data_IF_988236287037
#
_entry.id   IF_988236287037
#
_cell.length_a   1.000
_cell.length_b   1.000
_cell.length_c   1.000
_cell.angle_alpha   90.00
_cell.angle_beta   90.00
_cell.angle_gamma   90.00
#
_symmetry.space_group_name_H-M   'P 1'
#
loop_
_entity.id
_entity.type
_entity.pdbx_description
1 polymer ?
#
# COMPACT_ATOMS: atom_id res chain seq x y z
N UNK A 1 -0.92 -34.19 -6.38
CA UNK A 1 -1.44 -33.48 -4.81
C UNK A 1 -0.57 -33.79 -3.45
N UNK A 2 0.14 -33.27 -2.88
CA UNK A 2 1.00 -33.96 -1.72
C UNK A 2 0.35 -33.09 -0.45
N UNK A 3 0.25 -33.97 0.22
CA UNK A 3 0.26 -34.12 1.52
C UNK A 3 1.61 -33.75 2.67
N UNK A 4 1.38 -32.61 3.38
CA UNK A 4 2.86 -32.00 3.59
C UNK A 4 2.76 -32.22 5.50
N UNK A 5 3.44 -32.51 6.27
CA UNK A 5 3.50 -32.56 8.13
C UNK A 5 4.54 -32.94 8.68
N UNK A 6 4.74 -32.71 9.77
CA UNK A 6 5.69 -33.03 10.47
C UNK A 6 6.82 -31.61 10.98
N UNK A 7 7.80 -32.17 11.20
CA UNK A 7 9.16 -30.88 11.19
C UNK A 7 10.31 -31.14 10.99
N UNK A 8 10.99 -30.16 10.57
CA UNK A 8 12.68 -30.24 10.25
C UNK A 8 12.75 -28.37 10.62
N UNK A 9 14.50 -28.76 10.97
CA UNK A 9 15.07 -27.50 11.15
C UNK A 9 16.06 -27.16 10.12
N UNK A 10 16.25 -27.88 9.02
CA UNK A 10 16.68 -27.74 7.56
C UNK A 10 16.32 -28.33 6.46
N UNK A 11 15.15 -27.84 5.88
CA UNK A 11 14.83 -28.70 4.67
C UNK A 11 13.50 -27.98 4.13
N UNK A 12 14.16 -27.99 2.23
CA UNK A 12 13.21 -27.27 1.36
C UNK A 12 12.76 -28.41 0.42
N UNK A 13 11.13 -27.81 0.22
CA UNK A 13 10.76 -28.36 -0.53
C UNK A 13 10.57 -27.50 -2.11
N UNK A 14 11.04 -28.37 -2.81
CA UNK A 14 11.38 -27.52 -4.17
C UNK A 14 10.33 -28.34 -5.18
N UNK A 15 10.08 -27.29 -6.11
CA UNK A 15 8.58 -27.61 -6.79
C UNK A 15 9.29 -27.31 -8.47
N UNK A 16 9.19 -28.80 -9.22
CA UNK A 16 10.19 -28.50 -10.55
C UNK A 16 8.91 -29.72 -11.18
N UNK A 17 7.82 -28.92 -11.74
CA UNK A 17 6.66 -29.32 -12.70
C UNK A 17 6.82 -28.94 -14.04
N UNK A 18 5.88 -29.34 -15.00
CA UNK A 18 5.66 -28.92 -16.40
C UNK A 18 4.64 -27.46 -16.37
N UNK A 19 5.72 -26.57 -16.79
CA UNK A 19 4.73 -25.64 -17.33
C UNK A 19 3.03 -25.26 -17.85
N UNK A 20 2.33 -26.63 -17.76
CA UNK A 20 1.14 -27.15 -17.75
C UNK A 20 0.55 -27.64 -16.38
N UNK A 21 1.24 -28.18 -15.51
CA UNK A 21 1.18 -29.08 -14.32
C UNK A 21 0.14 -27.75 -13.21
N UNK A 22 -0.32 -28.28 -12.51
CA UNK A 22 -1.10 -27.77 -11.45
C UNK A 22 -0.91 -28.16 -10.54
N UNK A 23 -0.29 -28.02 -9.31
CA UNK A 23 0.53 -28.51 -8.43
C UNK A 23 0.09 -28.13 -6.91
N UNK A 24 -0.73 -29.46 -6.03
CA UNK A 24 -1.33 -28.88 -4.90
C UNK A 24 -0.26 -29.33 -3.38
N UNK A 25 0.03 -28.60 -2.55
CA UNK A 25 0.78 -28.55 -1.61
C UNK A 25 -0.23 -28.67 -0.20
N UNK A 26 -0.37 -29.92 0.26
CA UNK A 26 -2.03 -29.78 1.55
C UNK A 26 -1.05 -29.71 2.79
N UNK A 27 -0.80 -28.65 3.33
CA UNK A 27 -0.24 -27.90 4.82
C UNK A 27 -1.23 -28.78 5.78
N UNK A 28 -0.51 -30.05 6.71
CA UNK A 28 -0.68 -30.70 7.92
C UNK A 28 -0.12 -30.29 9.03
N UNK A 29 0.18 -29.26 9.92
CA UNK A 29 0.87 -28.96 11.10
C UNK A 29 2.30 -29.11 10.34
N UNK A 30 2.56 -28.38 9.30
CA UNK A 30 3.88 -28.60 9.05
C UNK A 30 4.70 -27.49 8.97
N UNK A 31 5.74 -27.89 10.05
CA UNK A 31 6.96 -26.70 10.93
C UNK A 31 8.35 -27.20 10.02
N UNK A 32 8.41 -26.24 8.82
CA UNK A 32 9.57 -25.99 8.33
C UNK A 32 10.52 -25.06 8.39
N UNK A 33 11.59 -25.18 8.80
CA UNK A 33 13.12 -24.33 8.65
C UNK A 33 13.27 -24.41 7.53
N UNK A 34 14.07 -23.34 7.08
CA UNK A 34 15.61 -23.78 5.72
C UNK A 34 16.76 -22.78 6.27
N UNK A 35 17.90 -23.27 5.56
CA UNK A 35 19.11 -22.27 5.01
C UNK A 35 18.80 -21.46 4.27
N UNK A 36 17.86 -21.66 3.41
CA UNK A 36 17.24 -21.39 2.22
C UNK A 36 15.39 -21.26 2.20
N UNK A 37 14.51 -20.42 1.37
CA UNK A 37 13.50 -20.68 1.27
C UNK A 37 12.99 -22.15 1.23
N UNK A 38 12.42 -22.26 2.39
CA UNK A 38 10.94 -23.77 2.47
C UNK A 38 10.57 -23.84 1.53
N UNK A 39 9.93 -23.28 0.74
CA UNK A 39 9.43 -23.65 -0.48
C UNK A 39 9.45 -22.67 -1.39
N UNK A 40 10.28 -23.64 -2.23
CA UNK A 40 10.45 -22.76 -3.70
C UNK A 40 10.03 -23.66 -4.81
N UNK A 41 9.01 -22.62 -5.42
CA UNK A 41 8.52 -23.10 -6.67
C UNK A 41 9.36 -22.76 -8.26
N UNK A 42 10.06 -23.60 -8.52
CA UNK A 42 11.40 -23.31 -9.91
C UNK A 42 10.05 -23.39 -10.64
N UNK A 43 9.57 -23.88 -10.91
CA UNK A 43 8.24 -24.00 -12.63
C UNK A 43 7.63 -24.50 -12.23
N UNK A 44 6.16 -24.36 -12.71
CA UNK A 44 4.42 -25.22 -12.78
C UNK A 44 4.06 -24.31 -13.59
N UNK A 45 2.60 -24.67 -13.75
CA UNK A 45 1.72 -23.84 -14.50
C UNK A 45 0.75 -22.71 -13.30
N UNK A 46 0.86 -23.65 -12.03
CA UNK A 46 0.40 -22.66 -10.81
C UNK A 46 0.56 -23.95 -9.69
N UNK A 47 0.60 -23.32 -8.92
CA UNK A 47 0.98 -24.09 -7.17
C UNK A 47 -0.13 -23.59 -6.24
N UNK A 48 -0.96 -24.76 -5.82
CA UNK A 48 -1.50 -24.56 -4.22
C UNK A 48 -1.16 -24.70 -3.51
N UNK A 49 -1.18 -23.74 -1.98
CA UNK A 49 -0.81 -23.84 -0.71
C UNK A 49 -1.87 -24.34 -0.08
N UNK A 50 -2.50 -24.92 0.33
CA UNK A 50 -3.72 -25.35 0.81
C UNK A 50 -3.59 -25.94 2.61
N UNK A 51 -3.89 -24.71 3.07
CA UNK A 51 -4.16 -24.82 4.43
C UNK A 51 -5.34 -25.70 5.55
N UNK A 52 -5.22 -26.89 5.38
CA UNK A 52 -6.17 -27.51 5.85
C UNK A 52 -7.03 -26.98 7.18
N UNK A 53 -8.03 -27.39 6.99
CA UNK A 53 -9.00 -26.99 8.69
C UNK A 53 -8.44 -26.78 9.47
N UNK A 54 -8.15 -26.15 10.79
CA UNK A 54 -7.73 -26.26 12.12
C UNK A 54 -6.60 -27.42 12.41
N UNK A 55 -5.68 -26.44 11.55
CA UNK A 55 -3.86 -27.11 11.64
C UNK A 55 -3.19 -25.77 11.55
N UNK A 56 -2.50 -25.91 12.06
CA UNK A 56 -1.22 -24.42 12.44
C UNK A 56 -0.07 -24.65 11.60
N UNK A 57 0.07 -23.80 10.61
CA UNK A 57 1.35 -24.38 9.88
C UNK A 57 2.65 -23.34 10.04
N UNK A 58 4.30 -23.24 9.86
CA UNK A 58 5.03 -22.63 10.21
C UNK A 58 5.98 -22.65 9.35
N UNK A 59 6.66 -21.76 8.57
CA UNK A 59 7.45 -21.36 7.60
C UNK A 59 8.74 -20.57 8.25
N UNK A 60 10.00 -20.97 8.46
CA UNK A 60 11.28 -19.76 8.06
C UNK A 60 12.03 -20.15 7.60
N UNK A 61 12.77 -18.55 6.94
CA UNK A 61 14.02 -19.29 6.57
C UNK A 61 14.64 -18.90 7.06
N UNK A 62 16.19 -18.56 6.95
CA UNK A 62 17.34 -17.98 7.39
C UNK A 62 17.81 -16.62 7.37
N UNK A 63 18.48 -16.06 7.84
CA UNK A 63 18.89 -14.41 7.42
C UNK A 63 19.53 -14.14 6.18
N UNK A 64 20.24 -15.58 6.09
CA UNK A 64 21.77 -15.63 5.25
C UNK A 64 21.53 -16.64 3.93
N UNK A 65 21.68 -16.48 2.72
CA UNK A 65 21.45 -17.52 2.12
C UNK A 65 22.91 -18.39 1.36
N UNK A 66 22.64 -19.51 1.39
CA UNK A 66 24.38 -19.63 0.79
C UNK A 66 23.56 -21.13 -0.09
N UNK A 67 22.40 -21.25 -1.06
CA UNK A 67 22.23 -21.72 -2.27
C UNK A 67 22.45 -20.82 -3.29
N UNK A 68 22.79 -21.26 -4.21
CA UNK A 68 22.27 -20.65 -5.26
C UNK A 68 22.07 -21.73 -6.48
N UNK A 69 20.73 -20.83 -7.72
CA UNK A 69 20.56 -21.61 -8.81
C UNK A 69 20.94 -21.19 -9.81
N UNK A 70 21.17 -21.90 -11.05
CA UNK A 70 21.71 -21.62 -12.38
C UNK A 70 20.37 -21.09 -13.11
N UNK A 71 20.25 -19.78 -13.62
CA UNK A 71 19.29 -19.56 -14.38
C UNK A 71 19.46 -20.21 -15.83
N UNK A 72 18.18 -20.21 -17.02
CA UNK A 72 18.49 -20.62 -17.98
C UNK A 72 19.23 -19.79 -18.97
N UNK A 73 20.06 -18.60 -18.78
CA UNK A 73 21.14 -17.29 -19.05
C UNK A 73 22.74 -17.71 -18.74
N UNK A 74 22.59 -19.16 -17.78
CA UNK A 74 23.85 -19.41 -17.29
C UNK A 74 24.53 -18.22 -15.53
N UNK A 75 23.74 -17.67 -15.73
CA UNK A 75 23.75 -16.44 -14.46
C UNK A 75 23.39 -17.58 -12.80
N UNK A 76 24.08 -17.02 -12.38
CA UNK A 76 23.37 -17.08 -10.56
C UNK A 76 22.68 -16.51 -10.00
N UNK A 77 21.37 -17.23 -9.38
CA UNK A 77 20.25 -16.72 -8.68
C UNK A 77 19.99 -17.07 -7.12
N UNK A 78 19.35 -16.93 -6.47
CA UNK A 78 19.11 -16.94 -5.16
C UNK A 78 17.79 -16.60 -5.00
N UNK A 79 16.96 -17.68 -3.83
CA UNK A 79 15.70 -17.53 -3.27
C UNK A 79 15.59 -16.00 -2.63
N UNK A 80 14.47 -15.29 -2.91
CA UNK A 80 14.53 -14.12 -2.21
C UNK A 80 13.16 -13.92 -1.42
N UNK A 81 12.37 -15.13 -0.99
CA UNK A 81 11.31 -15.03 -0.01
C UNK A 81 11.85 -16.24 1.11
N UNK A 82 11.10 -16.57 1.84
CA UNK A 82 10.32 -17.92 3.08
C UNK A 82 9.66 -18.81 2.23
N UNK A 83 8.88 -18.47 1.57
CA UNK A 83 7.92 -18.63 0.09
C UNK A 83 8.40 -18.22 -1.05
N UNK A 84 8.76 -18.77 -1.84
CA UNK A 84 9.17 -18.11 -3.22
C UNK A 84 9.08 -18.72 -4.29
N UNK A 85 7.51 -18.25 -4.97
CA UNK A 85 7.39 -18.61 -6.36
C UNK A 85 7.77 -17.71 -7.28
N UNK A 86 8.20 -18.77 -8.88
CA UNK A 86 8.59 -17.99 -10.03
C UNK A 86 7.50 -18.09 -11.15
N UNK A 87 5.88 -19.23 -10.73
CA UNK A 87 4.71 -18.78 -11.36
C UNK A 87 3.75 -18.91 -10.66
N UNK A 88 2.78 -18.93 -10.75
CA UNK A 88 1.27 -18.38 -10.27
C UNK A 88 1.32 -19.06 -9.01
N UNK A 89 0.66 -17.91 -7.83
CA UNK A 89 0.78 -18.92 -6.57
C UNK A 89 -0.70 -18.59 -5.88
N UNK A 90 -1.35 -19.61 -5.67
CA UNK A 90 -2.31 -19.32 -4.75
C UNK A 90 -3.03 -20.17 -3.50
N UNK A 91 -2.87 -19.26 -2.10
CA UNK A 91 -2.65 -20.01 -0.87
C UNK A 91 -4.49 -19.86 -0.32
N UNK A 92 -5.00 -20.71 -0.22
CA UNK A 92 -6.42 -21.07 0.50
C UNK A 92 -6.65 -22.22 1.09
N UNK A 93 -7.81 -22.52 1.68
CA UNK A 93 -8.43 -23.11 2.98
C UNK A 93 -8.60 -22.13 3.84
N UNK A 94 -8.73 -22.84 5.07
CA UNK A 94 -9.08 -21.90 6.57
C UNK A 94 -8.32 -22.23 7.85
N UNK A 95 -7.00 -22.83 7.35
CA UNK A 95 -5.81 -23.27 8.10
C UNK A 95 -5.10 -21.92 8.42
N UNK A 96 -4.45 -22.33 9.69
CA UNK A 96 -3.38 -21.18 9.65
C UNK A 96 -1.40 -21.22 9.46
N UNK A 97 -1.02 -20.20 9.20
CA UNK A 97 0.41 -20.25 8.30
C UNK A 97 1.08 -19.08 8.68
N UNK A 98 1.99 -19.24 9.80
CA UNK A 98 2.85 -18.62 10.13
C UNK A 98 3.97 -18.66 8.89
N UNK A 99 4.52 -17.23 8.64
CA UNK A 99 6.12 -17.66 7.86
C UNK A 99 6.61 -16.20 8.09
N UNK A 100 7.59 -16.37 8.25
CA UNK A 100 9.06 -15.78 8.32
C UNK A 100 9.84 -15.78 7.56
N UNK A 101 10.15 -14.80 6.72
CA UNK A 101 11.16 -14.23 5.52
C UNK A 101 12.46 -13.41 6.33
N UNK A 102 13.13 -13.93 7.17
CA UNK A 102 14.62 -13.78 8.01
C UNK A 102 15.65 -13.02 6.91
N UNK A 103 15.00 -13.81 5.34
CA UNK A 103 16.48 -13.35 4.75
C UNK A 103 15.94 -11.60 4.05
N UNK A 104 14.88 -11.83 3.25
CA UNK A 104 14.43 -10.85 2.19
C UNK A 104 12.59 -10.86 2.76
N UNK A 105 11.99 -11.27 1.49
CA UNK A 105 10.34 -11.32 1.72
C UNK A 105 9.98 -12.45 1.94
N UNK A 106 8.73 -11.91 2.53
CA UNK A 106 7.80 -13.33 3.52
C UNK A 106 7.70 -14.23 2.65
N UNK A 107 6.19 -13.65 1.67
CA UNK A 107 6.09 -14.26 0.16
C UNK A 107 6.28 -13.63 -1.06
N UNK A 108 7.10 -14.27 -1.57
CA UNK A 108 7.26 -14.03 -3.17
C UNK A 108 6.90 -14.58 -4.32
N UNK A 109 6.00 -13.92 -5.47
CA UNK A 109 6.00 -14.75 -6.12
C UNK A 109 6.25 -13.68 -7.69
N UNK A 110 7.00 -14.54 -8.91
CA UNK A 110 7.07 -13.33 -9.70
C UNK A 110 6.38 -13.28 -10.43
N UNK A 111 4.86 -13.49 -10.46
CA UNK A 111 4.04 -13.66 -11.29
C UNK A 111 2.75 -13.38 -10.56
N UNK A 112 1.83 -13.28 -10.55
CA UNK A 112 0.07 -13.28 -9.70
C UNK A 112 0.46 -14.85 -8.57
N UNK A 113 0.23 -13.67 -7.04
CA UNK A 113 -0.75 -13.84 -6.04
C UNK A 113 -2.23 -13.77 -5.70
N UNK A 114 -3.05 -15.40 -5.51
CA UNK A 114 -4.11 -15.22 -5.43
C UNK A 114 -4.16 -15.83 -3.95
N UNK A 115 -5.15 -15.05 -2.81
CA UNK A 115 -5.54 -15.57 -1.32
C UNK A 115 -7.04 -15.96 -1.56
N UNK A 116 -7.79 -16.94 -1.14
CA UNK A 116 -8.71 -17.31 -1.26
C UNK A 116 -9.21 -18.14 0.46
N UNK A 117 -10.80 -17.96 0.48
CA UNK A 117 -11.17 -18.45 1.29
C UNK A 117 -10.76 -17.69 2.73
N UNK A 118 -10.78 -18.24 4.06
CA UNK A 118 -10.36 -17.52 4.77
C UNK A 118 -9.24 -18.14 5.91
N UNK A 119 -7.68 -18.18 5.34
CA UNK A 119 -6.62 -18.29 5.90
C UNK A 119 -6.79 -17.28 7.14
N UNK A 120 -5.66 -17.83 8.14
CA UNK A 120 -4.97 -17.20 9.25
C UNK A 120 -3.77 -16.89 8.34
N UNK A 121 -3.38 -15.73 8.34
CA UNK A 121 -1.46 -16.08 7.77
C UNK A 121 -0.84 -14.55 8.61
N UNK A 122 0.19 -15.03 9.11
CA UNK A 122 0.87 -14.38 9.99
C UNK A 122 2.00 -14.38 9.29
N UNK A 123 2.79 -13.33 8.88
CA UNK A 123 3.95 -12.50 8.29
C UNK A 123 4.75 -12.13 8.72
N UNK A 124 6.12 -12.03 8.71
CA UNK A 124 7.03 -11.47 9.47
C UNK A 124 7.78 -11.26 8.30
N UNK A 125 8.84 -10.05 8.07
CA UNK A 125 9.48 -10.29 6.84
C UNK A 125 10.51 -9.06 6.84
N UNK A 126 11.94 -9.14 6.89
CA UNK A 126 12.72 -8.13 6.80
C UNK A 126 12.55 -7.06 5.80
N UNK A 127 12.44 -7.66 4.39
CA UNK A 127 11.66 -6.55 3.08
C UNK A 127 10.21 -6.96 2.84
N UNK A 128 9.54 -7.19 2.09
CA UNK A 128 8.16 -7.16 1.35
C UNK A 128 7.51 -8.16 2.00
N UNK A 129 6.38 -8.31 2.84
CA UNK A 129 5.43 -9.29 3.26
C UNK A 129 5.44 -10.27 2.53
N UNK A 130 4.10 -9.37 1.34
CA UNK A 130 3.53 -10.42 0.34
C UNK A 130 3.80 -9.71 -1.09
N UNK A 131 4.27 -10.14 -1.67
CA UNK A 131 4.68 -9.63 -3.40
C UNK A 131 4.33 -10.66 -3.96
N UNK A 132 3.60 -10.01 -4.79
CA UNK A 132 3.03 -10.57 -6.34
C UNK A 132 3.69 -9.34 -7.43
N UNK A 133 4.71 -10.25 -8.32
CA UNK A 133 5.38 -8.97 -9.31
C UNK A 133 4.31 -8.88 -10.17
N UNK A 134 3.21 -9.88 -10.91
CA UNK A 134 2.07 -9.19 -11.90
C UNK A 134 1.02 -9.05 -10.94
N UNK A 135 0.80 -9.35 -9.76
CA UNK A 135 -0.98 -8.93 -8.92
C UNK A 135 -0.90 -9.59 -7.51
N UNK A 136 -1.25 -8.59 -6.88
CA UNK A 136 -1.87 -9.86 -5.16
C UNK A 136 -3.26 -9.30 -5.32
N UNK A 137 -4.38 -10.77 -5.33
CA UNK A 137 -5.45 -10.41 -5.13
C UNK A 137 -5.62 -11.47 -3.80
N UNK A 138 -6.73 -10.35 -2.84
CA UNK A 138 -7.02 -11.52 -1.62
C UNK A 138 -8.74 -11.28 -1.59
N UNK A 139 -9.20 -12.43 -1.67
CA UNK A 139 -10.64 -12.35 -1.35
C UNK A 139 -11.51 -12.84 -0.07
N UNK A 140 -10.27 -13.07 0.83
CA UNK A 140 -10.63 -13.16 2.69
C UNK A 140 -9.64 -13.59 3.42
N UNK A 141 -9.88 -13.56 4.76
CA UNK A 141 -8.80 -14.28 5.78
C UNK A 141 -8.23 -13.27 6.75
N UNK A 142 -7.53 -13.79 7.35
CA UNK A 142 -6.96 -12.67 8.53
C UNK A 142 -5.21 -12.66 8.36
N UNK A 143 -4.86 -11.38 8.73
CA UNK A 143 -3.60 -11.18 8.20
C UNK A 143 -3.54 -10.21 9.12
N UNK A 144 -1.97 -10.64 9.80
CA UNK A 144 -1.33 -10.24 10.59
C UNK A 144 0.44 -9.75 9.81
N UNK A 145 0.79 -8.89 9.25
CA UNK A 145 1.91 -8.61 8.49
C UNK A 145 2.81 -7.41 9.18
N UNK A 146 4.16 -8.04 9.27
CA UNK A 146 5.24 -7.21 10.08
C UNK A 146 6.15 -7.24 9.01
N UNK A 147 6.80 -6.18 8.20
CA UNK A 147 7.89 -5.33 7.45
C UNK A 147 8.92 -4.64 8.23
N UNK A 148 10.34 -4.82 8.30
CA UNK A 148 10.80 -3.90 8.76
C UNK A 148 11.61 -3.06 7.59
N UNK A 149 11.96 -3.38 6.83
CA UNK A 149 12.60 -1.98 5.60
C UNK A 149 11.83 -2.08 4.36
N UNK A 150 10.55 -3.25 4.00
CA UNK A 150 9.61 -3.05 2.47
C UNK A 150 8.17 -2.92 3.31
N UNK A 151 7.47 -3.10 1.77
CA UNK A 151 5.96 -2.94 2.11
C UNK A 151 5.40 -4.30 2.64
N UNK A 152 3.67 -4.03 2.83
CA UNK A 152 3.51 -5.06 3.55
C UNK A 152 3.01 -5.66 2.69
N UNK A 153 1.81 -5.38 1.50
CA UNK A 153 1.47 -6.13 0.35
C UNK A 153 1.99 -5.13 -0.95
N UNK A 154 2.71 -5.94 -2.30
CA UNK A 154 3.34 -4.97 -2.92
C UNK A 154 2.98 -6.15 -4.46
N UNK A 155 2.59 -5.19 -5.42
CA UNK A 155 2.96 -5.38 -7.12
C UNK A 155 3.07 -4.20 -7.69
N UNK A 156 4.25 -5.16 -8.52
CA UNK A 156 5.25 -3.76 -9.28
C UNK A 156 5.60 -4.16 -9.99
N UNK A 157 5.13 -5.55 -10.90
CA UNK A 157 5.18 -5.02 -12.35
C UNK A 157 4.49 -4.30 -13.51
N UNK A 158 6.09 -3.29 -14.15
CA UNK A 158 5.35 -2.07 -14.96
C UNK A 158 6.71 -1.22 -14.79
N UNK A 159 6.61 -1.39 -13.47
CA UNK A 159 8.26 -0.33 -12.98
C UNK A 159 9.18 -0.30 -14.14
N UNK A 160 9.68 -1.77 -14.34
CA UNK A 160 11.05 -2.08 -15.34
C UNK A 160 10.92 -2.46 -16.83
N UNK A 161 9.37 -3.13 -16.68
CA UNK A 161 9.04 -3.25 -18.22
C UNK A 161 8.36 -2.40 -18.41
N UNK A 162 8.09 -1.84 -18.05
CA UNK A 162 6.73 -0.57 -18.94
C UNK A 162 4.78 -1.00 -18.72
N UNK A 163 4.04 -0.20 -18.62
CA UNK A 163 2.67 -0.15 -18.60
C UNK A 163 2.07 -1.56 -19.02
N UNK A 164 1.31 -2.44 -18.12
CA UNK A 164 0.59 -2.89 -18.58
C UNK A 164 -0.45 -2.93 -17.55
N UNK A 165 -1.63 -3.02 -18.24
CA UNK A 165 -2.98 -2.32 -17.76
C UNK A 165 -3.39 -3.53 -16.91
N UNK A 166 -3.14 -4.76 -16.66
CA UNK A 166 -3.86 -6.20 -16.44
C UNK A 166 -2.84 -6.58 -15.77
N UNK A 167 -1.63 -5.96 -14.99
CA UNK A 167 -0.84 -6.30 -14.25
C UNK A 167 -0.44 -4.71 -13.20
N UNK A 168 0.44 -5.49 -12.27
CA UNK A 168 1.53 -3.91 -11.32
C UNK A 168 -0.10 -3.70 -10.72
N UNK A 169 -1.10 -4.73 -9.80
CA UNK A 169 -1.96 -4.33 -9.20
C UNK A 169 -1.98 -5.35 -7.86
N UNK A 170 -3.15 -4.41 -6.84
CA UNK A 170 -2.96 -5.20 -5.71
C UNK A 170 -4.84 -5.13 -5.36
N UNK A 171 -5.59 -5.96 -5.20
CA UNK A 171 -7.01 -5.81 -5.29
C UNK A 171 -7.49 -6.85 -4.08
N UNK A 172 -8.36 -5.97 -3.08
CA UNK A 172 -8.66 -6.84 -1.39
C UNK A 172 -10.13 -6.48 -1.74
N UNK A 173 -10.99 -7.99 -1.69
CA UNK A 173 -12.27 -7.63 -1.42
C UNK A 173 -12.76 -8.54 -0.38
N UNK A 174 -12.71 -8.72 0.41
CA UNK A 174 -12.52 -9.62 1.71
C UNK A 174 -11.50 -9.56 3.13
N UNK A 175 -11.78 -9.96 3.67
CA UNK A 175 -10.87 -9.99 5.09
C UNK A 175 -10.50 -8.82 6.29
N UNK A 176 -9.93 -9.77 7.51
CA UNK A 176 -9.22 -8.66 8.03
C UNK A 176 -7.55 -8.17 8.01
N UNK A 177 -7.20 -7.31 8.19
CA UNK A 177 -5.65 -7.04 8.20
C UNK A 177 -5.25 -6.15 9.26
N UNK A 178 -4.19 -6.48 10.26
CA UNK A 178 -3.34 -5.61 10.77
C UNK A 178 -2.35 -5.92 10.32
N UNK A 179 -1.48 -4.40 9.70
CA UNK A 179 -0.43 -4.47 8.57
C UNK A 179 0.90 -3.28 9.94
N UNK A 180 2.09 -3.45 9.96
CA UNK A 180 2.66 -2.58 10.18
C UNK A 180 4.20 -2.82 9.44
N UNK A 181 4.33 -1.45 8.39
CA UNK A 181 5.15 -2.07 7.54
C UNK A 181 6.05 -0.88 7.61
N UNK A 182 7.49 -1.21 7.23
CA UNK A 182 8.74 -0.43 6.97
C UNK A 182 9.01 0.43 6.04
N UNK A 183 7.78 0.04 4.86
CA UNK A 183 7.67 1.33 4.04
C UNK A 183 6.53 1.47 4.08
N UNK A 184 6.04 1.41 2.72
CA UNK A 184 4.35 1.40 2.70
C UNK A 184 3.41 0.40 3.24
N UNK A 185 2.26 0.85 3.86
CA UNK A 185 1.22 -0.60 3.64
C UNK A 185 0.79 -0.97 2.58
N UNK A 186 0.27 -0.93 1.61
CA UNK A 186 -0.14 -1.59 0.12
C UNK A 186 0.13 -0.51 -0.97
N UNK A 187 1.45 -1.12 -1.56
CA UNK A 187 2.04 -0.23 -2.45
C UNK A 187 1.58 -1.54 -4.41
N UNK A 188 0.99 -0.65 -5.19
CA UNK A 188 0.64 -1.45 -5.91
C UNK A 188 1.57 -0.29 -7.70
N UNK A 189 2.07 -0.56 -8.21
CA UNK A 189 2.36 0.26 -9.80
C UNK A 189 1.63 0.78 -10.67
N UNK A 190 0.29 0.25 -10.67
CA UNK A 190 -0.93 -0.06 -11.44
C UNK A 190 -1.89 0.74 -10.97
N UNK A 191 -2.45 -0.09 -10.24
CA UNK A 191 -3.71 0.48 -9.24
C UNK A 191 -3.75 -0.62 -7.82
N UNK A 192 -5.01 0.17 -6.93
CA UNK A 192 -5.59 -0.84 -5.47
C UNK A 192 -6.56 -0.04 -5.75
N UNK A 193 -7.16 -1.63 -5.60
CA UNK A 193 -8.77 -1.52 -5.71
C UNK A 193 -9.42 -2.54 -4.04
N UNK A 194 -10.14 -1.70 -3.24
CA UNK A 194 -10.76 -2.08 -2.19
C UNK A 194 -12.38 -2.19 -2.20
N UNK A 195 -13.01 -3.16 -2.10
CA UNK A 195 -14.41 -3.19 -2.20
C UNK A 195 -14.68 -4.33 -1.67
N UNK A 196 -16.29 -4.24 -1.19
CA UNK A 196 -16.76 -6.02 -0.52
C UNK A 196 -17.31 -7.08 -1.44
N UNK A 197 -17.15 -7.89 -1.85
CA UNK A 197 -17.46 -9.27 -2.50
C UNK A 197 -18.22 -10.07 -1.64
N UNK A 198 -17.53 -10.78 -0.73
CA UNK A 198 -17.72 -11.93 -0.01
C UNK A 198 -17.70 -11.37 1.90
N UNK A 199 -16.61 -9.92 2.26
CA UNK A 199 -17.03 -9.15 3.50
C UNK A 199 -16.48 -8.47 2.94
N UNK A 200 -16.81 -7.43 3.95
CA UNK A 200 -16.22 -5.60 4.18
C UNK A 200 -14.80 -6.08 4.76
N UNK A 201 -14.04 -5.53 3.42
CA UNK A 201 -12.67 -5.36 4.39
C UNK A 201 -12.26 -4.49 5.38
N UNK A 202 -11.53 -5.05 6.91
CA UNK A 202 -11.50 -4.47 7.72
C UNK A 202 -9.61 -3.73 7.29
N UNK A 203 -9.11 -2.73 7.46
CA UNK A 203 -7.54 -2.75 7.48
C UNK A 203 -7.24 -2.08 8.37
N UNK A 204 -6.40 -2.08 9.23
CA UNK A 204 -5.70 -1.29 10.31
C UNK A 204 -4.05 -1.10 9.70
N UNK A 205 -3.54 -0.49 9.10
CA UNK A 205 -2.65 0.01 8.55
C UNK A 205 -2.28 1.08 9.31
N UNK A 206 -0.08 0.49 9.87
CA UNK A 206 0.72 1.82 10.49
C UNK A 206 1.95 1.41 9.74
N UNK A 207 2.46 3.02 8.89
CA UNK A 207 3.46 3.00 7.99
C UNK A 207 4.57 3.81 9.56
N UNK A 208 6.01 3.16 9.45
CA UNK A 208 7.04 3.73 9.92
C UNK A 208 6.66 3.65 11.13
N UNK A 209 6.83 4.62 11.94
CA UNK A 209 6.40 4.87 13.57
C UNK A 209 4.88 5.86 13.79
N UNK A 210 3.63 5.67 12.46
CA UNK A 210 2.51 6.19 12.62
C UNK A 210 2.91 7.76 12.51
N UNK A 211 2.05 8.35 12.38
CA UNK A 211 1.81 9.84 12.18
C UNK A 211 2.69 10.58 13.51
N UNK A 212 3.23 11.26 13.04
CA UNK A 212 4.05 12.27 14.22
C UNK A 212 3.01 13.84 14.11
N UNK A 213 3.19 14.17 15.78
CA UNK A 213 3.33 15.81 16.10
C UNK A 213 4.41 16.99 15.46
N UNK A 214 5.35 16.06 15.16
CA UNK A 214 6.66 17.07 14.72
C UNK A 214 6.07 17.38 13.58
N UNK A 215 6.00 18.36 12.63
CA UNK A 215 6.03 18.66 11.29
C UNK A 215 7.60 18.93 11.00
N UNK A 216 8.73 17.86 11.56
CA UNK A 216 9.89 18.34 10.81
C UNK A 216 9.73 16.91 9.71
N UNK A 217 8.74 17.66 8.88
CA UNK A 217 9.06 17.22 7.09
C UNK A 217 10.53 17.86 6.63
N UNK A 218 11.40 17.29 6.27
CA UNK A 218 12.17 18.36 5.92
C UNK A 218 11.99 18.60 4.47
N UNK A 219 10.68 18.98 4.20
CA UNK A 219 10.06 19.99 2.91
C UNK A 219 11.03 21.08 3.73
N UNK A 220 12.20 20.82 2.70
CA UNK A 220 13.51 21.70 2.75
C UNK A 220 13.37 23.21 2.01
N UNK A 221 12.50 24.00 2.81
CA UNK A 221 11.71 25.24 2.37
C UNK A 221 12.54 26.17 3.01
N UNK A 222 13.83 26.70 2.05
CA UNK A 222 14.51 28.20 2.71
C UNK A 222 15.88 27.69 3.62
N UNK A 223 16.55 27.73 2.79
CA UNK A 223 18.23 28.25 3.20
C UNK A 223 18.86 27.25 4.43
N UNK A 224 19.79 26.51 3.96
CA UNK A 224 21.29 26.65 4.57
C UNK A 224 22.16 26.61 3.73
N UNK A 225 23.14 27.51 3.71
CA UNK A 225 24.45 27.03 3.42
C UNK A 225 25.20 26.56 4.49
N UNK A 226 25.09 25.13 3.96
CA UNK A 226 25.99 24.50 4.66
C UNK A 226 26.30 22.76 4.71
N UNK A 227 27.36 22.77 4.69
CA UNK A 227 27.79 21.33 3.99
C UNK A 227 27.05 20.14 5.13
N UNK A 228 26.52 19.98 4.89
CA UNK A 228 25.81 18.35 5.42
C UNK A 228 25.52 17.16 4.93
N UNK A 229 26.00 15.92 4.83
CA UNK A 229 25.95 14.82 4.09
C UNK A 229 24.35 14.58 4.31
N UNK A 230 23.12 14.61 3.16
CA UNK A 230 22.33 14.27 3.03
C UNK A 230 22.26 12.67 2.74
N UNK A 231 21.73 11.49 3.87
CA UNK A 231 21.62 10.61 3.39
C UNK A 231 20.00 11.22 3.18
N UNK A 232 19.43 11.07 1.73
CA UNK A 232 18.36 10.65 1.09
C UNK A 232 17.49 10.18 1.82
N UNK A 233 17.25 10.18 2.86
CA UNK A 233 15.44 8.73 3.21
C UNK A 233 15.02 8.91 2.29
N UNK A 234 15.09 7.62 1.47
CA UNK A 234 13.98 7.12 0.26
C UNK A 234 12.98 6.15 0.41
N UNK A 235 12.93 5.80 1.59
CA UNK A 235 11.48 5.42 1.80
C UNK A 235 10.12 6.30 2.19
N UNK A 236 9.11 5.82 1.45
CA UNK A 236 8.09 6.50 1.37
C UNK A 236 7.02 6.44 1.97
N UNK A 237 6.55 5.60 3.05
CA UNK A 237 5.79 5.20 4.71
C UNK A 237 4.59 5.54 3.99
N UNK A 238 3.54 5.74 3.20
CA UNK A 238 2.77 5.49 2.46
C UNK A 238 1.64 4.75 3.37
N UNK A 239 0.61 4.92 3.16
CA UNK A 239 -0.61 3.73 4.22
C UNK A 239 -0.62 2.88 3.10
N UNK A 240 -1.69 3.39 1.48
CA UNK A 240 -2.37 3.22 0.56
C UNK A 240 -1.51 3.65 -0.66
N UNK A 241 -0.70 3.22 -1.70
CA UNK A 241 -0.03 3.77 -2.97
C UNK A 241 -0.27 3.10 -3.91
N UNK A 242 -0.33 4.26 -5.04
CA UNK A 242 -0.65 3.37 -6.00
C UNK A 242 0.04 4.40 -7.47
N UNK A 243 0.33 4.01 -8.87
CA UNK A 243 1.13 5.41 -9.66
C UNK A 243 -0.14 5.31 -10.51
N UNK A 244 -1.26 5.10 -10.59
CA UNK A 244 -2.48 5.27 -11.26
C UNK A 244 -3.81 5.59 -10.91
N UNK A 245 -3.85 4.88 -9.64
CA UNK A 245 -5.00 4.62 -9.67
C UNK A 245 -5.32 4.12 -8.17
N UNK A 246 -5.92 4.75 -7.27
CA UNK A 246 -6.93 3.70 -5.76
C UNK A 246 -7.88 3.89 -6.28
N UNK A 247 -8.87 2.73 -6.16
CA UNK A 247 -10.06 2.78 -5.90
C UNK A 247 -10.72 2.35 -5.19
N UNK A 248 -11.48 2.68 -4.11
CA UNK A 248 -12.14 2.64 -2.67
C UNK A 248 -13.46 2.82 -3.31
N UNK A 249 -14.62 1.23 -3.11
CA UNK A 249 -15.60 1.34 -2.92
C UNK A 249 -16.39 0.93 -1.77
N UNK A 250 -15.43 0.27 -0.53
CA UNK A 250 -15.90 -0.29 0.53
C UNK A 250 -14.74 -0.35 1.33
N UNK A 251 -15.17 -0.38 2.87
CA UNK A 251 -14.12 -1.12 3.84
C UNK A 251 -14.35 -0.04 4.71
N UNK A 252 -13.64 -0.97 6.13
CA UNK A 252 -13.74 -0.21 7.10
C UNK A 252 -11.77 0.20 7.14
N UNK A 253 -11.57 1.10 6.81
CA UNK A 253 -9.83 1.55 6.88
C UNK A 253 -9.82 2.15 7.90
N UNK A 254 -8.50 1.92 8.65
CA UNK A 254 -7.63 2.61 9.76
C UNK A 254 -6.77 2.81 9.54
N UNK A 255 -6.15 4.25 9.04
CA UNK A 255 -4.37 4.50 8.53
C UNK A 255 -4.00 5.62 9.56
N UNK A 256 -2.95 4.86 9.71
CA UNK A 256 -1.77 5.91 10.73
C UNK A 256 -0.17 5.55 9.99
N UNK A 257 -0.32 6.53 9.47
CA UNK A 257 1.43 7.02 8.40
C UNK A 257 2.02 7.64 9.16
N UNK A 258 3.29 7.55 8.66
CA UNK A 258 4.22 8.27 8.58
C UNK A 258 4.39 9.94 7.63
N UNK A 259 4.30 9.22 6.58
CA UNK A 259 3.87 10.08 5.44
C UNK A 259 2.34 10.34 4.97
N UNK A 260 2.04 10.60 3.93
CA UNK A 260 0.53 10.49 3.14
C UNK A 260 -0.47 9.18 3.75
N UNK A 261 -1.51 9.01 4.32
CA UNK A 261 -2.19 8.03 4.38
C UNK A 261 -3.05 7.54 3.19
N UNK A 262 -3.25 8.37 1.94
CA UNK A 262 -3.56 7.42 0.51
C UNK A 262 -2.79 8.22 -0.59
N UNK A 263 -2.09 7.76 -1.28
CA UNK A 263 -1.21 8.35 -2.09
C UNK A 263 -1.37 7.89 -3.72
N UNK A 264 -1.81 8.45 -4.51
CA UNK A 264 -1.49 8.41 -6.21
C UNK A 264 -1.20 9.50 -7.11
N UNK A 265 0.24 8.84 -7.93
CA UNK A 265 0.80 9.56 -8.83
C UNK A 265 -0.61 9.81 -10.17
N UNK A 266 -1.75 9.42 -10.14
CA UNK A 266 -2.50 9.31 -10.93
C UNK A 266 -4.01 9.83 -10.04
N UNK A 267 -4.91 8.98 -9.73
CA UNK A 267 -6.43 9.23 -9.50
C UNK A 267 -6.60 8.73 -8.30
N UNK A 268 -6.90 9.25 -7.71
CA UNK A 268 -7.86 8.44 -6.20
C UNK A 268 -9.56 8.74 -6.53
N UNK A 269 -10.04 7.87 -6.39
CA UNK A 269 -11.85 7.48 -6.48
C UNK A 269 -12.47 6.99 -5.16
N UNK A 270 -12.96 7.39 -4.31
CA UNK A 270 -13.49 6.93 -3.44
C UNK A 270 -15.35 7.07 -3.04
N UNK A 271 -15.52 5.71 -3.86
CA UNK A 271 -17.27 5.59 -3.62
C UNK A 271 -18.16 5.31 -2.47
N UNK A 272 -17.13 4.78 -1.55
CA UNK A 272 -17.85 4.37 -0.26
C UNK A 272 -16.66 3.74 0.97
N UNK A 273 -17.56 3.46 1.52
CA UNK A 273 -16.45 3.25 3.11
C UNK A 273 -16.38 3.80 4.10
N UNK A 274 -15.78 3.65 4.95
CA UNK A 274 -15.34 4.10 6.63
C UNK A 274 -14.00 4.17 6.66
N UNK A 275 -13.78 5.42 6.35
CA UNK A 275 -12.09 5.66 5.83
C UNK A 275 -11.46 7.19 7.77
N UNK A 276 -11.01 6.37 8.50
CA UNK A 276 -9.92 6.77 9.55
C UNK A 276 -8.88 7.09 8.92
N UNK A 277 -8.51 8.67 9.07
CA UNK A 277 -6.70 8.59 9.04
C UNK A 277 -6.31 9.61 9.80
N UNK A 278 -4.71 9.41 10.01
CA UNK A 278 -3.40 10.01 10.84
C UNK A 278 -2.61 9.96 10.09
N UNK A 279 -2.44 10.61 9.17
CA UNK A 279 -1.21 10.77 8.36
C UNK A 279 0.49 12.24 9.38
N UNK A 280 1.18 12.12 8.99
CA UNK A 280 2.21 13.18 8.95
C UNK A 280 2.41 14.11 7.95
N UNK A 281 2.06 13.69 6.51
CA UNK A 281 1.89 14.38 5.74
C UNK A 281 0.38 14.64 5.00
N UNK A 282 0.06 14.20 4.00
CA UNK A 282 -0.98 14.22 3.74
C UNK A 282 -2.36 13.32 4.12
N UNK A 283 -3.24 13.47 4.19
CA UNK A 283 -4.40 12.50 4.28
C UNK A 283 -4.63 12.14 2.66
N UNK A 284 -4.95 12.45 2.08
CA UNK A 284 -5.08 12.03 0.63
C UNK A 284 -4.33 12.94 -0.50
N UNK A 285 -3.53 12.36 -1.17
CA UNK A 285 -2.35 13.20 -2.36
C UNK A 285 -2.65 12.48 -3.60
N UNK A 286 -3.39 13.12 -4.48
CA UNK A 286 -3.46 12.77 -5.83
C UNK A 286 -2.75 13.67 -6.94
N UNK A 287 -2.14 13.26 -7.70
CA UNK A 287 -1.41 14.21 -8.76
C UNK A 287 -2.33 14.99 -9.25
N UNK A 288 -3.51 14.20 -9.97
CA UNK A 288 -4.11 14.51 -11.21
C UNK A 288 -5.60 14.63 -10.58
N UNK A 289 -6.09 13.61 -9.73
CA UNK A 289 -7.45 14.04 -9.42
C UNK A 289 -7.85 13.17 -8.23
N UNK A 290 -8.59 13.62 -6.93
CA UNK A 290 -9.54 13.16 -6.38
C UNK A 290 -10.74 13.47 -6.26
N UNK A 291 -11.30 12.08 -6.85
CA UNK A 291 -12.92 12.00 -6.47
C UNK A 291 -13.57 11.40 -5.45
N UNK A 292 -14.42 12.33 -4.62
CA UNK A 292 -15.04 11.70 -3.35
C UNK A 292 -16.94 11.99 -4.05
N UNK A 293 -16.92 10.46 -4.17
CA UNK A 293 -18.47 10.15 -4.84
C UNK A 293 -19.78 9.66 -3.56
N UNK A 294 -19.16 9.07 -2.65
CA UNK A 294 -19.85 8.83 -1.28
C UNK A 294 -18.68 7.73 -0.50
N UNK A 295 -19.08 7.67 0.63
CA UNK A 295 -18.52 7.22 1.89
C UNK A 295 -18.15 8.59 3.37
N UNK A 296 -17.43 7.96 4.17
CA UNK A 296 -17.17 8.68 5.54
C UNK A 296 -15.57 8.56 5.45
N UNK A 297 -15.02 9.93 5.57
CA UNK A 297 -13.89 10.62 5.85
C UNK A 297 -13.53 11.04 6.85
N UNK A 298 -12.96 10.65 7.87
CA UNK A 298 -12.50 11.02 8.92
C UNK A 298 -10.93 11.48 9.34
N UNK A 299 -10.68 12.74 9.23
CA UNK A 299 -8.96 13.13 8.90
C UNK A 299 -8.84 13.84 10.32
N UNK A 300 -8.33 12.42 11.49
CA UNK A 300 -7.93 12.94 12.92
C UNK A 300 -6.57 14.00 13.03
N UNK A 301 -5.86 13.91 11.87
CA UNK A 301 -4.58 14.58 12.24
C UNK A 301 -3.94 14.66 10.51
N UNK A 302 -3.33 15.66 9.96
CA UNK A 302 -2.73 15.65 8.78
C UNK A 302 -1.95 17.20 8.44
N UNK A 303 -0.93 16.95 7.85
CA UNK A 303 -0.37 18.14 7.87
C UNK A 303 -1.59 18.83 6.44
N UNK A 304 -1.74 18.55 5.40
CA UNK A 304 -2.65 18.81 4.47
C UNK A 304 -3.99 17.86 4.50
N UNK A 305 -4.98 18.08 4.41
CA UNK A 305 -5.96 17.53 4.41
C UNK A 305 -6.76 16.42 3.07
N UNK A 306 -6.78 17.35 2.42
CA UNK A 306 -7.50 16.54 0.85
C UNK A 306 -6.48 17.56 -0.52
N UNK A 307 -5.41 17.02 -1.00
CA UNK A 307 -4.16 17.51 -2.00
C UNK A 307 -4.49 16.85 -3.39
N UNK A 308 -5.00 17.70 -4.45
CA UNK A 308 -4.79 16.93 -5.84
C UNK A 308 -4.93 18.48 -6.57
N UNK A 309 -4.79 17.90 -7.86
CA UNK A 309 -4.74 19.07 -8.77
C UNK A 309 -6.27 19.36 -9.56
N UNK A 310 -6.49 18.05 -9.37
CA UNK A 310 -8.67 18.53 -9.15
C UNK A 310 -9.14 17.90 -8.36
N UNK A 311 -9.91 18.59 -7.76
CA UNK A 311 -10.98 17.96 -6.34
C UNK A 311 -12.41 17.63 -6.63
N UNK A 312 -12.82 16.77 -7.01
CA UNK A 312 -14.28 16.85 -7.47
C UNK A 312 -14.97 15.65 -6.24
N UNK A 313 -15.96 16.57 -5.46
CA UNK A 313 -16.72 16.15 -4.16
C UNK A 313 -18.14 16.49 -4.85
N UNK A 314 -18.51 15.03 -4.94
CA UNK A 314 -20.08 14.41 -5.33
C UNK A 314 -21.16 14.66 -4.35
N UNK A 315 -20.49 13.87 -3.17
CA UNK A 315 -20.92 13.54 -2.30
C UNK A 315 -20.30 13.14 -0.69
N UNK A 316 -20.82 11.99 0.20
CA UNK A 316 -19.94 11.73 1.34
C UNK A 316 -19.80 12.58 2.56
N UNK A 317 -19.29 11.99 3.67
CA UNK A 317 -19.62 12.60 4.64
C UNK A 317 -18.00 13.12 5.20
N UNK A 318 -17.29 14.14 5.26
CA UNK A 318 -15.93 14.02 5.81
C UNK A 318 -15.54 15.14 7.37
N UNK A 319 -14.95 14.46 7.92
CA UNK A 319 -14.38 15.35 8.79
C UNK A 319 -12.59 15.50 8.60
N UNK A 320 -12.57 16.76 8.36
CA UNK A 320 -10.81 17.04 8.12
C UNK A 320 -10.34 17.94 8.90
N UNK A 321 -9.15 17.50 10.00
CA UNK A 321 -8.27 18.28 11.01
C UNK A 321 -7.07 18.08 10.48
N UNK A 322 -6.78 19.58 9.62
CA UNK A 322 -5.27 19.71 9.21
C UNK A 322 -4.29 20.64 9.95
N UNK A 323 -3.28 20.48 9.95
CA UNK A 323 -2.11 21.31 10.62
C UNK A 323 -1.75 22.68 9.96
N UNK A 324 -2.39 22.56 8.67
CA UNK A 324 -1.98 23.90 7.34
C UNK A 324 -3.32 23.72 6.76
N UNK A 325 -3.56 23.57 5.29
CA UNK A 325 -5.08 23.50 4.39
C UNK A 325 -5.80 22.51 4.79
N UNK A 326 -7.12 22.92 4.73
CA UNK A 326 -8.00 21.54 4.50
C UNK A 326 -7.92 20.44 3.43
N UNK A 327 -8.22 21.52 2.30
CA UNK A 327 -8.69 21.06 0.84
C UNK A 327 -7.58 21.69 -0.12
N UNK A 328 -6.92 21.42 -0.66
CA UNK A 328 -5.60 22.34 -1.76
C UNK A 328 -5.78 21.61 -2.81
N UNK A 329 -6.39 22.52 -4.51
CA UNK A 329 -5.94 22.41 -5.86
C UNK A 329 -4.79 23.04 -6.20
N UNK A 330 -3.41 22.69 -5.68
CA UNK A 330 -2.57 23.55 -5.76
C UNK A 330 -1.84 22.78 -7.11
N UNK A 331 -2.27 21.76 -7.40
CA UNK A 331 -1.99 20.97 -8.49
C UNK A 331 0.34 20.76 -8.12
N UNK A 332 0.32 20.16 -7.00
CA UNK A 332 1.67 19.52 -6.49
C UNK A 332 1.81 17.70 -7.37
N UNK A 333 3.39 17.81 -7.58
CA UNK A 333 3.89 16.81 -7.51
C UNK A 333 4.84 16.08 -6.55
N UNK A 334 4.85 15.55 -6.31
CA UNK A 334 6.22 15.01 -4.79
C UNK A 334 7.47 14.81 -5.77
N UNK A 335 7.67 15.10 -6.96
CA UNK A 335 8.54 14.73 -7.90
C UNK A 335 9.26 16.10 -7.85
N UNK A 336 10.22 15.25 -6.53
CA UNK A 336 11.51 16.66 -6.33
C UNK A 336 12.55 16.45 -7.95
N UNK A 337 11.99 16.71 -8.98
CA UNK A 337 12.64 17.11 -10.21
C UNK A 337 13.99 18.02 -9.93
N UNK A 338 14.53 18.20 -9.30
CA UNK A 338 15.65 19.73 -8.81
C UNK A 338 15.66 20.40 -10.12
N UNK A 339 14.75 20.85 -10.41
CA UNK A 339 14.45 21.99 -11.38
C UNK A 339 13.67 23.12 -11.27
N UNK A 340 12.54 22.76 -10.35
CA UNK A 340 11.84 23.67 -9.44
C UNK A 340 12.60 24.93 -9.24
N UNK A 341 13.25 25.83 -9.64
CA UNK A 341 13.45 26.76 -9.54
C UNK A 341 12.18 27.74 -8.97
N UNK A 342 12.36 27.90 -7.80
CA UNK A 342 11.71 29.07 -7.10
C UNK A 342 11.87 30.17 -7.38
N UNK A 343 10.94 30.67 -8.22
CA UNK A 343 11.19 31.80 -9.05
C UNK A 343 10.06 32.78 -7.86
N UNK A 344 11.20 33.75 -7.14
CA UNK A 344 9.32 34.72 -6.25
C UNK A 344 8.99 35.98 -7.18
N UNK A 345 7.98 35.84 -7.25
CA UNK A 345 7.31 36.06 -8.78
C UNK A 345 7.17 35.59 -10.20
N UNK A 346 7.03 34.40 -10.22
CA UNK A 346 7.37 33.41 -11.43
C UNK A 346 5.63 33.02 -10.90
N UNK A 347 4.77 32.89 -12.75
CA UNK A 347 3.49 32.54 -12.99
C UNK A 347 3.46 31.31 -12.84
N UNK A 348 2.96 30.42 -11.81
CA UNK A 348 2.93 29.23 -11.27
C UNK A 348 1.44 29.32 -12.53
N UNK A 349 1.10 28.17 -13.81
CA UNK A 349 0.31 28.43 -14.25
C UNK A 349 -0.50 27.23 -14.16
N UNK A 350 -0.11 26.57 -12.71
CA UNK A 350 -0.99 25.61 -12.71
C UNK A 350 -2.06 25.77 -11.73
N UNK A 351 -3.59 25.85 -12.56
CA UNK A 351 -4.62 26.36 -12.38
C UNK A 351 -5.04 25.10 -11.52
N UNK A 352 -4.96 24.68 -10.00
CA UNK A 352 -6.09 23.65 -9.20
C UNK A 352 -7.29 23.86 -9.63
N UNK A 353 -8.71 23.05 -9.56
CA UNK A 353 -10.05 23.33 -9.49
C UNK A 353 -10.51 22.45 -8.46
N UNK A 354 -11.33 23.19 -7.70
CA UNK A 354 -12.58 22.99 -6.61
C UNK A 354 -13.73 22.47 -6.88
N UNK A 355 -14.39 21.39 -7.30
CA UNK A 355 -15.76 21.60 -7.62
C UNK A 355 -16.69 20.47 -6.43
N UNK A 356 -17.36 21.07 -5.83
CA UNK A 356 -18.13 20.85 -5.08
C UNK A 356 -19.91 20.29 -4.98
N UNK A 357 -20.53 19.80 -5.10
CA UNK A 357 -21.86 19.30 -5.81
C UNK A 357 -22.89 18.97 -4.80
N UNK A 358 -22.18 17.97 -3.87
CA UNK A 358 -22.83 17.17 -2.69
C UNK A 358 -22.53 16.86 -1.30
N UNK A 359 -22.59 16.13 -0.58
CA UNK A 359 -22.28 15.38 1.30
C UNK A 359 -22.20 16.70 1.61
N UNK A 360 -21.72 16.02 3.04
CA UNK A 360 -21.63 17.15 4.11
C UNK A 360 -19.97 16.97 4.34
N UNK A 361 -19.50 17.80 4.42
CA UNK A 361 -18.23 18.26 4.93
C UNK A 361 -18.06 19.29 5.93
N UNK A 362 -16.85 19.19 7.09
CA UNK A 362 -16.66 19.72 8.14
C UNK A 362 -14.48 19.91 8.11
N UNK A 363 -14.46 20.83 7.71
CA UNK A 363 -12.85 21.33 7.41
C UNK A 363 -12.63 21.80 8.85
N UNK A 364 -11.21 21.76 9.54
CA UNK A 364 -10.83 22.51 10.83
C UNK A 364 -9.03 22.80 9.92
N UNK A 365 -8.84 23.66 9.97
CA UNK A 365 -7.06 24.16 9.96
C UNK A 365 -6.82 24.36 11.34
N UNK A 366 -4.92 24.27 11.26
CA UNK A 366 -4.21 25.07 12.06
C UNK A 366 -4.83 26.73 12.67
N UNK A 367 -3.56 27.15 13.30
CA UNK A 367 -3.61 28.67 13.69
C UNK A 367 -2.59 29.17 12.44
N UNK A 368 -3.18 30.25 12.14
CA UNK A 368 -1.50 30.54 10.95
C UNK A 368 -2.62 31.55 9.99
N UNK A 369 -1.81 31.21 8.94
CA UNK A 369 -2.12 31.01 7.58
C UNK A 369 -2.30 29.86 6.66
N UNK A 370 -3.47 28.94 7.37
CA UNK A 370 -4.01 27.94 6.88
C UNK A 370 -5.37 27.95 7.01
N UNK A 371 -5.57 27.59 5.28
CA UNK A 371 -6.52 28.07 4.60
C UNK A 371 -7.66 26.79 4.99
N UNK A 372 -8.91 27.02 4.74
CA UNK A 372 -10.02 25.81 4.96
C UNK A 372 -10.29 25.34 3.62
N UNK A 373 -10.07 25.54 2.23
CA UNK A 373 -9.92 25.61 1.03
C UNK A 373 -8.92 26.35 0.63
N UNK A 374 -8.13 25.97 -0.29
CA UNK A 374 -7.26 26.88 -1.03
C UNK A 374 -7.21 25.78 -2.83
N UNK A 375 -7.39 26.82 -3.57
CA UNK A 375 -7.09 26.43 -4.88
C UNK A 375 -6.43 27.96 -6.13
N UNK A 376 -5.88 27.22 -6.42
CA UNK A 376 -4.72 28.42 -7.49
C UNK A 376 -5.35 28.25 -9.16
N UNK A 377 -7.09 28.11 -8.87
CA UNK A 377 -7.39 27.97 -9.96
C UNK A 377 -8.97 28.32 -9.42
N UNK A 378 -10.04 27.49 -10.21
CA UNK A 378 -11.61 28.06 -9.68
C UNK A 378 -12.11 27.15 -8.73
N UNK A 379 -13.05 27.85 -7.44
CA UNK A 379 -13.89 27.01 -7.05
C UNK A 379 -15.01 27.43 -7.23
N UNK A 380 -15.27 26.01 -7.46
CA UNK A 380 -17.22 25.88 -7.52
C UNK A 380 -18.23 25.46 -6.48
N UNK A 381 -18.93 25.75 -5.86
CA UNK A 381 -19.65 24.83 -4.78
C UNK A 381 -21.53 25.49 -5.72
N UNK A 382 -21.96 23.81 -6.05
CA UNK A 382 -23.06 23.93 -7.01
C UNK A 382 -24.23 23.39 -5.78
N UNK A 383 -23.27 22.48 -4.91
CA UNK A 383 -23.96 21.98 -4.00
C UNK A 383 -23.37 21.13 -2.62
N UNK A 384 -24.32 20.67 -1.92
CA UNK A 384 -23.54 20.13 -0.09
C UNK A 384 -23.82 20.97 1.28
N UNK A 385 -23.06 20.71 2.07
CA UNK A 385 -22.94 21.75 3.22
C UNK A 385 -21.85 21.40 3.49
N UNK A 386 -20.83 22.98 3.60
CA UNK A 386 -19.47 22.50 3.84
C UNK A 386 -19.56 23.80 5.71
N UNK A 387 -18.68 23.33 6.23
CA UNK A 387 -18.85 23.49 7.39
C UNK A 387 -16.91 24.31 7.25
N UNK A 388 -16.64 25.24 7.70
CA UNK A 388 -14.84 25.63 7.83
C UNK A 388 -14.85 26.33 9.18
N UNK A 389 -14.11 26.19 9.63
CA UNK A 389 -12.99 26.53 11.43
C UNK A 389 -11.72 26.71 10.35
N UNK A 390 -11.19 27.74 10.24
CA UNK A 390 -10.27 28.00 9.14
C UNK A 390 -9.28 28.95 10.39
N UNK A 391 -7.41 28.59 10.16
CA UNK A 391 -6.96 29.63 11.27
C UNK A 391 -6.54 30.71 10.05
N UNK A 392 -6.65 31.10 8.59
CA UNK A 392 -6.68 32.00 7.49
C UNK A 392 -7.50 32.06 6.81
N UNK A 393 -7.75 32.24 6.04
CA UNK A 393 -8.78 32.37 5.21
C UNK A 393 -9.87 31.14 5.14
N UNK A 394 -10.72 31.87 5.04
CA UNK A 394 -12.03 30.63 4.68
C UNK A 394 -11.90 29.54 3.11
N UNK A 395 -11.75 30.79 2.17
CA UNK A 395 -11.40 30.40 0.82
C UNK A 395 -10.72 31.34 0.52
N UNK A 396 -9.35 30.70 -0.41
CA UNK A 396 -8.47 31.26 -0.85
C UNK A 396 -8.58 31.01 -2.58
#
# INVERSE_FOLDING_TARGET
DYYLSGESSNFQIMVMAADTDKVYLYFNNLNLKSSDAPIYVQNADKVFLMLIDGTSNFLADASSRSATYTKADGSQDTTIACIYAKDDLTIKGNGALEVKGNYNNGIHCSNDIKIKDSPNLVVTAKNHGIKGKGSVEIEGGKFTINTTEGDAIKSDEGETEGYNAEKGYVQITGGEFTIIAGDDGIQAYNYVFIADSNSTPTLEIKTGNGASTNSNSNSQFGSSFGNSSTTTDTTSLKGIKADSLILINAGNINLNSADDAIHSNGTIRINGGDITIAATDDAIHADVLFNLNDGKIQVTKCYEGFEAYELQISGGETSVSASDDAWNAAGGSDNNSSNDSFSPGGNSTSSGIINLSGGYHHVKTGSGHTDGIDSNGDINITGGVLVIEAGGNIID
#
